data_IF_919884149240
#
_entry.id   IF_919884149240
#
_cell.length_a   1.000
_cell.length_b   1.000
_cell.length_c   1.000
_cell.angle_alpha   90.00
_cell.angle_beta   90.00
_cell.angle_gamma   90.00
#
_symmetry.space_group_name_H-M   'P 1'
#
loop_
_entity.id
_entity.type
_entity.pdbx_description
1 polymer ?
#
# COMPACT_ATOMS: atom_id res chain seq x y z
N UNK A 1 6.58 -30.93 1.28
CA UNK A 1 6.91 -29.49 1.51
C UNK A 1 6.82 -28.70 0.25
N UNK A 2 6.21 -27.71 0.26
CA UNK A 2 6.28 -27.00 -1.17
C UNK A 2 7.55 -26.18 -1.12
N UNK A 3 8.91 -25.76 -2.01
CA UNK A 3 9.82 -25.11 -1.52
C UNK A 3 9.54 -23.36 -1.34
N UNK A 4 9.33 -23.10 -0.36
CA UNK A 4 9.70 -21.66 0.32
C UNK A 4 10.25 -20.81 -0.26
N UNK A 5 9.67 -20.04 -1.50
CA UNK A 5 10.60 -19.39 -2.04
C UNK A 5 10.84 -17.77 -1.29
N UNK A 6 12.28 -17.62 -1.47
CA UNK A 6 12.94 -16.07 -0.94
C UNK A 6 12.43 -14.85 -1.86
N UNK A 7 12.30 -13.94 -0.96
CA UNK A 7 12.24 -12.53 -2.19
C UNK A 7 12.55 -12.60 -3.24
N UNK A 8 13.78 -12.79 -3.34
CA UNK A 8 14.71 -12.72 -4.61
C UNK A 8 14.32 -13.56 -5.51
N UNK A 9 13.52 -15.11 -5.63
CA UNK A 9 12.79 -15.66 -6.56
C UNK A 9 11.88 -15.44 -6.72
N UNK A 10 11.04 -14.92 -6.11
CA UNK A 10 9.62 -14.50 -6.00
C UNK A 10 9.37 -12.82 -6.98
N UNK A 11 11.07 -12.17 -6.71
CA UNK A 11 10.85 -10.87 -7.55
C UNK A 11 11.43 -11.21 -8.80
N UNK A 12 11.99 -12.54 -8.65
CA UNK A 12 12.35 -13.44 -10.25
C UNK A 12 10.81 -13.77 -11.25
N UNK A 13 10.02 -14.13 -10.83
CA UNK A 13 9.15 -14.86 -10.75
C UNK A 13 8.11 -13.69 -11.32
N UNK A 14 7.28 -12.90 -10.35
CA UNK A 14 6.79 -12.07 -10.82
C UNK A 14 6.79 -9.94 -11.38
N UNK A 15 8.55 -10.08 -11.33
CA UNK A 15 8.96 -9.10 -11.63
C UNK A 15 8.62 -7.52 -11.30
N UNK A 16 7.81 -7.28 -10.19
CA UNK A 16 6.92 -6.51 -9.33
C UNK A 16 8.14 -4.91 -10.13
N UNK A 17 9.34 -5.20 -9.84
CA UNK A 17 10.26 -4.36 -9.81
C UNK A 17 10.24 -3.76 -11.19
N UNK A 18 9.93 -4.10 -12.70
CA UNK A 18 9.42 -3.97 -13.74
C UNK A 18 8.22 -3.34 -13.96
N UNK A 19 7.00 -3.10 -13.02
CA UNK A 19 6.31 -2.80 -12.58
C UNK A 19 5.95 -1.23 -12.68
N UNK A 20 6.56 -1.48 -11.01
CA UNK A 20 7.12 -0.06 -10.75
C UNK A 20 7.47 0.59 -11.24
N UNK A 21 8.47 0.24 -12.41
CA UNK A 21 9.64 1.11 -13.22
C UNK A 21 8.79 1.43 -14.41
N UNK A 22 8.32 1.06 -14.95
CA UNK A 22 6.98 0.97 -15.74
C UNK A 22 6.22 2.07 -15.01
N UNK A 23 5.34 2.06 -14.24
CA UNK A 23 4.60 3.17 -13.64
C UNK A 23 5.47 4.73 -13.57
N UNK A 24 6.69 4.39 -13.21
CA UNK A 24 7.05 5.64 -12.76
C UNK A 24 7.56 6.28 -14.27
N UNK A 25 8.07 5.92 -15.27
CA UNK A 25 8.16 6.15 -16.61
C UNK A 25 7.15 6.68 -17.06
N UNK A 26 5.95 5.80 -16.90
CA UNK A 26 4.87 6.72 -17.29
C UNK A 26 4.09 7.66 -16.90
N UNK A 27 4.59 8.01 -15.44
CA UNK A 27 4.07 9.34 -15.32
C UNK A 27 4.97 10.09 -15.46
N UNK A 28 6.28 10.16 -15.31
CA UNK A 28 7.16 11.17 -15.76
C UNK A 28 6.90 11.43 -17.35
N UNK A 29 6.52 10.58 -17.95
CA UNK A 29 6.60 11.05 -19.88
C UNK A 29 5.34 11.89 -19.40
N UNK A 30 3.78 11.84 -18.56
CA UNK A 30 2.81 12.55 -18.96
C UNK A 30 2.40 13.34 -17.79
N UNK A 31 3.14 13.49 -16.90
CA UNK A 31 3.30 14.25 -15.80
C UNK A 31 2.90 16.06 -16.12
N UNK A 32 3.49 16.39 -17.76
CA UNK A 32 3.34 17.52 -18.00
C UNK A 32 2.09 18.06 -18.45
N UNK A 33 1.47 16.66 -19.00
CA UNK A 33 -0.31 16.79 -19.80
C UNK A 33 -1.02 16.82 -18.81
N UNK A 34 -0.88 15.97 -17.67
CA UNK A 34 -1.97 16.30 -16.62
C UNK A 34 -2.11 17.54 -15.86
N UNK A 35 -0.87 18.55 -15.64
CA UNK A 35 -0.44 19.84 -14.84
C UNK A 35 -1.15 20.64 -15.73
N UNK A 36 -1.17 20.34 -17.24
CA UNK A 36 -1.53 21.40 -18.31
C UNK A 36 -3.08 21.11 -18.44
N UNK A 37 -3.07 19.91 -18.19
CA UNK A 37 -4.83 19.59 -17.99
C UNK A 37 -5.52 20.10 -16.69
N UNK A 38 -5.15 20.46 -16.09
CA UNK A 38 -5.46 20.71 -14.33
C UNK A 38 -5.37 22.12 -14.26
N UNK A 39 -4.54 22.96 -15.13
CA UNK A 39 -4.25 24.65 -15.04
C UNK A 39 -5.75 25.21 -16.45
N UNK A 40 -6.21 24.16 -17.05
CA UNK A 40 -7.02 24.49 -18.07
C UNK A 40 -8.13 25.16 -16.93
N UNK A 41 -8.64 26.72 -17.83
CA UNK A 41 -9.83 26.97 -17.08
C UNK A 41 -10.81 25.93 -17.04
N UNK A 42 -11.06 25.41 -18.13
CA UNK A 42 -12.36 24.75 -18.15
C UNK A 42 -12.38 23.23 -17.02
N UNK A 43 -11.00 22.97 -16.64
CA UNK A 43 -10.56 22.09 -15.32
C UNK A 43 -11.85 22.56 -14.34
N UNK A 44 -12.40 21.42 -13.62
CA UNK A 44 -13.28 21.87 -12.41
C UNK A 44 -12.09 22.19 -11.38
N UNK A 45 -11.12 21.81 -11.84
CA UNK A 45 -9.68 22.37 -10.20
C UNK A 45 -9.51 23.54 -10.31
N UNK A 46 -10.01 24.29 -11.05
CA UNK A 46 -9.77 25.78 -11.09
C UNK A 46 -10.41 26.67 -10.44
N UNK A 47 -11.37 25.94 -9.80
CA UNK A 47 -12.69 26.71 -8.55
C UNK A 47 -11.97 26.40 -7.63
N UNK A 48 -11.68 25.60 -7.45
CA UNK A 48 -10.47 25.54 -5.83
C UNK A 48 -9.63 25.91 -5.28
N UNK A 49 -9.14 26.29 -4.89
CA UNK A 49 -7.81 27.12 -3.75
C UNK A 49 -7.49 26.32 -2.36
N UNK A 50 -6.12 26.19 -2.26
CA UNK A 50 -5.61 25.67 -1.27
C UNK A 50 -6.04 26.13 0.06
N UNK A 51 -6.48 25.84 1.16
CA UNK A 51 -7.16 25.99 2.34
C UNK A 51 -5.50 27.01 2.94
N UNK A 52 -5.35 27.99 2.63
CA UNK A 52 -4.51 28.96 3.40
C UNK A 52 -4.44 28.82 4.92
N UNK A 53 -3.20 27.99 5.01
CA UNK A 53 -2.89 28.58 6.78
C UNK A 53 -1.90 30.01 6.00
N UNK A 54 -2.15 31.02 6.87
CA UNK A 54 -2.37 32.00 6.61
C UNK A 54 -0.71 32.43 6.51
N UNK A 55 0.03 32.43 5.10
CA UNK A 55 1.18 32.61 4.98
C UNK A 55 0.90 33.89 3.85
N UNK A 56 1.09 34.92 4.25
CA UNK A 56 1.33 36.30 3.96
C UNK A 56 2.37 36.38 2.56
N UNK A 57 3.20 35.27 2.38
CA UNK A 57 4.39 35.86 1.54
C UNK A 57 3.87 34.80 -0.16
N UNK A 58 3.30 33.79 0.54
CA UNK A 58 2.48 33.74 -1.08
C UNK A 58 1.59 34.11 -2.10
N UNK A 59 2.30 34.41 -3.07
CA UNK A 59 1.45 34.92 -4.38
C UNK A 59 0.26 33.30 -4.69
N UNK A 60 -1.03 34.17 -5.04
CA UNK A 60 -2.55 33.34 -5.38
C UNK A 60 -1.89 32.72 -6.95
N UNK A 61 -0.95 32.84 -7.27
CA UNK A 61 -0.89 31.75 -8.59
C UNK A 61 0.19 30.81 -8.37
N UNK A 62 1.26 30.99 -6.81
CA UNK A 62 1.80 29.99 -6.90
C UNK A 62 1.54 29.15 -5.63
N UNK A 63 0.19 29.33 -5.20
CA UNK A 63 0.27 28.56 -4.70
C UNK A 63 -1.22 27.63 -4.94
N UNK A 64 -1.88 27.81 -6.27
CA UNK A 64 -2.56 27.06 -7.23
C UNK A 64 -2.23 26.38 -7.98
N UNK A 65 -0.78 26.43 -8.67
CA UNK A 65 -0.12 25.73 -9.14
C UNK A 65 0.88 24.97 -8.16
N UNK A 66 1.10 25.18 -7.05
CA UNK A 66 1.32 24.06 -5.77
C UNK A 66 0.29 23.42 -5.76
N UNK A 67 -0.69 23.54 -5.64
CA UNK A 67 -1.89 22.85 -6.00
C UNK A 67 -2.19 21.35 -6.71
N UNK A 68 -2.01 22.18 -8.05
CA UNK A 68 -2.15 21.69 -9.37
C UNK A 68 -0.83 20.49 -9.21
N UNK A 69 0.10 20.47 -8.61
CA UNK A 69 1.22 19.70 -8.80
C UNK A 69 1.35 18.55 -7.66
N UNK A 70 0.82 18.69 -6.68
CA UNK A 70 0.35 18.03 -5.72
C UNK A 70 -0.45 17.06 -6.10
N UNK A 71 -1.83 17.74 -6.35
CA UNK A 71 -2.78 16.70 -7.06
C UNK A 71 -2.27 15.71 -8.19
N UNK A 72 -1.35 16.46 -9.20
CA UNK A 72 -1.16 15.60 -10.32
C UNK A 72 -0.43 14.19 -9.75
N UNK A 73 0.60 14.57 -8.49
CA UNK A 73 1.77 13.92 -7.95
C UNK A 73 0.68 12.73 -7.71
N UNK A 74 -0.73 12.72 -6.98
CA UNK A 74 -1.21 11.89 -6.52
C UNK A 74 -1.99 10.72 -7.76
N UNK A 75 -1.59 10.41 -8.88
CA UNK A 75 -2.09 10.30 -9.64
C UNK A 75 -0.74 9.29 -10.57
N UNK A 76 0.26 8.75 -9.92
CA UNK A 76 1.81 8.55 -9.90
C UNK A 76 1.63 7.27 -10.49
N UNK A 77 0.66 6.02 -9.75
CA UNK A 77 0.53 4.67 -10.02
C UNK A 77 -0.49 4.79 -11.56
N UNK A 78 -1.59 5.41 -11.01
CA UNK A 78 -2.66 5.50 -11.82
C UNK A 78 -2.69 6.17 -13.30
N UNK A 79 -1.73 6.49 -13.97
CA UNK A 79 -1.50 6.94 -15.50
C UNK A 79 -1.04 5.51 -15.56
N UNK A 80 -0.03 4.41 -15.27
CA UNK A 80 0.35 3.24 -15.87
C UNK A 80 -1.14 2.62 -16.04
N UNK A 81 -1.77 2.58 -14.93
CA UNK A 81 -2.74 1.89 -15.85
C UNK A 81 -3.86 1.98 -16.56
N UNK A 82 -4.39 4.14 -16.66
CA UNK A 82 -4.99 4.33 -17.72
C UNK A 82 -4.75 3.98 -19.37
N UNK A 83 -3.28 3.95 -19.34
CA UNK A 83 -2.53 3.70 -20.54
C UNK A 83 -2.86 2.22 -20.84
N UNK A 84 -2.68 1.25 -20.07
CA UNK A 84 -3.44 -0.32 -20.36
C UNK A 84 -4.27 -0.19 -20.54
N UNK A 85 -4.68 -1.69 -21.49
CA UNK A 85 -6.21 -2.96 -22.35
C UNK A 85 -6.83 -3.34 -20.60
N UNK A 86 -7.96 -3.03 -20.80
CA UNK A 86 -8.72 -3.58 -19.51
C UNK A 86 -8.15 -5.25 -18.85
N UNK A 87 -7.54 -5.97 -20.30
CA UNK A 87 -6.88 -6.91 -19.58
C UNK A 87 -5.99 -7.16 -19.05
N UNK A 88 -4.48 -5.91 -19.56
CA UNK A 88 -3.74 -5.82 -19.28
C UNK A 88 -3.46 -5.30 -17.40
N UNK A 89 -4.78 -4.17 -17.26
CA UNK A 89 -4.38 -4.01 -15.96
C UNK A 89 -5.32 -4.98 -15.05
N UNK A 90 -5.87 -6.09 -15.45
CA UNK A 90 -6.50 -7.30 -14.42
C UNK A 90 -4.99 -8.17 -14.40
N UNK A 91 -4.26 -8.10 -15.83
CA UNK A 91 -3.07 -9.43 -15.32
C UNK A 91 -1.97 -8.26 -14.21
N UNK A 92 -1.92 -7.13 -14.52
CA UNK A 92 -0.52 -6.55 -13.75
C UNK A 92 -1.30 -6.36 -12.37
N UNK A 93 -2.19 -6.07 -11.80
CA UNK A 93 -3.42 -6.58 -10.83
C UNK A 93 -2.58 -7.44 -10.14
N UNK A 94 -3.20 -8.73 -10.47
CA UNK A 94 -3.44 -9.87 -10.17
C UNK A 94 -1.84 -10.71 -9.78
N UNK A 95 -0.95 -9.78 -10.68
CA UNK A 95 0.62 -10.26 -11.00
C UNK A 95 1.46 -9.38 -9.64
N UNK A 96 0.91 -8.23 -9.11
CA UNK A 96 1.47 -7.72 -8.23
C UNK A 96 0.83 -8.49 -6.68
N UNK A 97 -0.86 -8.20 -6.44
CA UNK A 97 -1.10 -9.16 -5.72
C UNK A 97 -0.03 -10.54 -5.29
N UNK A 98 -0.16 -11.24 -6.70
CA UNK A 98 0.29 -12.56 -6.29
C UNK A 98 2.08 -12.41 -5.44
N UNK A 99 2.53 -12.01 -5.85
CA UNK A 99 4.22 -10.99 -5.26
C UNK A 99 3.72 -11.10 -4.01
N UNK A 100 2.80 -9.78 -3.81
CA UNK A 100 3.02 -9.42 -2.09
C UNK A 100 2.09 -10.46 -1.11
N UNK A 101 0.86 -11.51 -1.88
CA UNK A 101 0.34 -12.13 -0.81
C UNK A 101 1.06 -13.30 -0.65
N UNK A 102 2.15 -13.82 -1.36
CA UNK A 102 3.07 -15.01 -1.45
C UNK A 102 4.06 -14.24 -0.50
N UNK A 103 4.84 -13.63 -0.79
CA UNK A 103 6.18 -13.15 -0.28
C UNK A 103 5.53 -12.75 1.35
N UNK A 104 4.09 -12.51 2.12
CA UNK A 104 3.62 -12.63 3.46
C UNK A 104 3.43 -13.94 3.56
N UNK A 105 2.86 -14.86 2.85
CA UNK A 105 2.47 -16.32 3.04
C UNK A 105 4.16 -16.79 3.13
N UNK A 106 5.43 -16.95 2.38
CA UNK A 106 6.78 -17.37 2.92
C UNK A 106 7.07 -16.81 3.59
N UNK A 107 7.21 -15.59 4.48
CA UNK A 107 7.73 -14.96 5.49
C UNK A 107 7.21 -15.75 6.83
N UNK A 108 5.82 -15.59 6.57
CA UNK A 108 4.99 -16.32 8.04
C UNK A 108 5.26 -17.61 8.08
N UNK A 109 5.49 -18.16 7.27
CA UNK A 109 5.68 -19.32 7.06
C UNK A 109 7.25 -19.92 7.40
N UNK A 110 8.07 -18.98 7.45
CA UNK A 110 9.12 -19.33 7.95
C UNK A 110 9.74 -18.68 9.15
N UNK A 111 8.84 -17.76 10.00
CA UNK A 111 8.68 -17.20 11.10
C UNK A 111 8.24 -18.49 12.16
N UNK A 112 7.14 -18.86 11.77
CA UNK A 112 6.93 -20.33 12.46
C UNK A 112 7.60 -21.78 12.35
N UNK A 113 8.22 -21.83 11.29
CA UNK A 113 9.05 -23.08 11.26
C UNK A 113 10.34 -22.34 12.49
N UNK A 114 10.84 -21.43 12.62
CA UNK A 114 11.51 -20.59 13.71
C UNK A 114 10.45 -21.34 15.16
N UNK A 115 9.55 -20.36 15.29
CA UNK A 115 9.34 -20.48 16.25
C UNK A 115 8.48 -21.64 16.80
N UNK A 116 8.70 -22.81 16.10
CA UNK A 116 7.74 -24.12 16.36
C UNK A 116 9.12 -25.32 16.70
N UNK A 117 10.41 -24.70 16.43
CA UNK A 117 11.01 -25.58 17.42
C UNK A 117 11.92 -24.83 18.39
N UNK A 118 11.31 -25.61 19.31
CA UNK A 118 11.22 -25.25 20.98
C UNK A 118 12.78 -25.42 21.39
N UNK A 119 12.79 -26.20 20.50
CA UNK A 119 14.60 -26.83 20.95
C UNK A 119 16.05 -26.03 20.26
N UNK A 120 15.38 -25.03 19.48
CA UNK A 120 16.70 -24.32 18.98
C UNK A 120 17.52 -23.42 19.59
N UNK A 121 18.83 -23.64 19.78
CA UNK A 121 19.19 -22.81 20.48
C UNK A 121 19.74 -23.40 22.07
N UNK A 122 19.49 -24.66 22.14
CA UNK A 122 19.65 -25.60 23.00
C UNK A 122 20.92 -26.11 23.31
N UNK A 123 21.44 -26.43 24.49
CA UNK A 123 22.88 -26.84 24.73
C UNK A 123 23.14 -28.20 24.47
N UNK A 124 21.91 -28.79 24.83
CA UNK A 124 21.84 -30.34 24.74
C UNK A 124 20.48 -30.72 24.95
N UNK A 125 20.00 -31.10 23.48
CA UNK A 125 18.48 -31.61 23.03
C UNK A 125 18.27 -33.20 23.90
N UNK A 126 19.75 -34.07 23.58
CA UNK A 126 19.61 -35.55 23.53
C UNK A 126 20.58 -35.73 24.70
N UNK A 127 20.72 -34.90 25.47
CA UNK A 127 21.31 -35.39 27.44
C UNK A 127 20.23 -35.58 28.53
N UNK A 128 19.65 -36.54 28.12
CA UNK A 128 18.39 -36.62 28.92
C UNK A 128 18.47 -36.41 30.74
N UNK A 129 19.39 -35.59 30.91
CA UNK A 129 18.72 -35.41 32.47
C UNK A 129 17.95 -33.80 32.09
N UNK A 130 16.47 -34.42 32.50
CA UNK A 130 15.07 -33.14 32.67
C UNK A 130 15.61 -32.74 33.90
N UNK A 131 16.73 -31.99 33.23
CA UNK A 131 16.77 -30.60 34.29
C UNK A 131 15.13 -29.55 34.56
N UNK A 132 14.78 -30.25 35.59
CA UNK A 132 13.60 -29.62 36.20
C UNK A 132 13.80 -28.30 36.60
N UNK A 133 14.25 -27.32 35.63
CA UNK A 133 14.35 -26.12 35.75
C UNK A 133 12.89 -25.59 34.79
N UNK A 134 12.41 -24.84 35.34
CA UNK A 134 10.92 -24.12 34.82
C UNK A 134 11.22 -23.09 34.14
N UNK A 135 12.63 -22.72 33.24
CA UNK A 135 13.13 -21.45 32.69
C UNK A 135 13.77 -22.37 31.13
N UNK A 136 13.24 -21.81 29.99
CA UNK A 136 14.38 -21.74 28.69
C UNK A 136 15.82 -21.86 29.19
N UNK A 137 16.35 -22.99 29.04
CA UNK A 137 17.76 -22.98 28.93
C UNK A 137 18.45 -22.04 27.86
N UNK A 138 17.26 -21.31 27.00
CA UNK A 138 17.82 -20.18 26.18
C UNK A 138 18.62 -19.36 26.38
N UNK A 139 19.56 -18.80 26.07
CA UNK A 139 20.47 -17.29 26.46
C UNK A 139 19.41 -16.48 26.50
N UNK A 140 19.10 -15.10 26.91
CA UNK A 140 18.78 -13.97 26.98
C UNK A 140 18.41 -13.54 25.80
N UNK A 141 19.57 -13.10 24.92
CA UNK A 141 19.39 -13.04 23.59
C UNK A 141 18.43 -13.85 22.39
N UNK A 142 18.37 -15.36 22.81
CA UNK A 142 17.49 -15.79 21.78
C UNK A 142 15.97 -15.53 22.18
N UNK A 143 15.65 -15.39 23.43
CA UNK A 143 14.30 -15.05 23.92
C UNK A 143 13.91 -14.01 23.49
N UNK A 144 14.60 -13.15 23.49
CA UNK A 144 14.91 -11.77 22.68
C UNK A 144 14.46 -11.57 20.95
N UNK A 145 15.26 -12.52 20.51
CA UNK A 145 14.87 -12.75 19.10
C UNK A 145 13.89 -13.12 18.81
N UNK A 146 13.35 -14.25 19.65
CA UNK A 146 11.89 -14.76 19.83
C UNK A 146 10.80 -14.11 19.65
N UNK A 147 10.83 -13.09 20.47
CA UNK A 147 9.49 -12.34 21.02
C UNK A 147 9.68 -11.19 19.81
N UNK A 148 10.56 -10.59 18.80
CA UNK A 148 11.16 -9.98 18.03
C UNK A 148 10.12 -10.97 17.02
N UNK A 149 10.52 -12.00 16.62
CA UNK A 149 9.53 -12.42 15.46
C UNK A 149 8.43 -12.78 15.98
N UNK A 150 7.65 -12.93 16.97
CA UNK A 150 6.17 -12.91 17.46
C UNK A 150 5.58 -11.81 17.15
N UNK A 151 6.39 -10.57 17.25
CA UNK A 151 5.94 -8.86 16.80
C UNK A 151 5.76 -9.00 15.82
N UNK A 152 6.78 -9.47 14.95
CA UNK A 152 6.68 -9.39 13.12
C UNK A 152 5.50 -10.74 12.37
N UNK A 153 5.21 -11.80 13.18
CA UNK A 153 4.85 -12.76 12.96
C UNK A 153 2.96 -11.94 13.25
N UNK A 154 2.86 -11.72 14.05
CA UNK A 154 1.40 -10.79 14.01
C UNK A 154 1.31 -9.55 13.19
N UNK A 155 2.10 -9.01 12.73
CA UNK A 155 1.53 -7.93 11.89
C UNK A 155 1.54 -9.05 10.26
N UNK A 156 2.37 -9.95 10.32
CA UNK A 156 2.20 -11.10 8.96
C UNK A 156 1.09 -11.97 8.92
N UNK A 157 0.58 -11.91 9.84
CA UNK A 157 -0.99 -12.57 10.06
C UNK A 157 -1.98 -11.82 10.12
N UNK A 158 -1.83 -10.27 10.65
CA UNK A 158 -2.96 -9.12 9.85
C UNK A 158 -2.57 -9.17 8.24
N UNK A 159 -1.80 -8.78 7.81
CA UNK A 159 -1.61 -8.69 6.34
C UNK A 159 -1.70 -9.59 5.28
N UNK A 160 -1.71 -11.26 6.21
CA UNK A 160 -2.08 -12.36 5.12
C UNK A 160 -3.22 -12.19 5.44
N UNK A 161 -4.63 -11.95 6.56
CA UNK A 161 -6.24 -11.94 6.13
C UNK A 161 -5.80 -10.96 5.65
N UNK A 162 -5.11 -9.91 5.32
CA UNK A 162 -6.11 -8.97 4.61
C UNK A 162 -6.09 -9.65 3.11
N UNK A 163 -4.92 -10.48 3.15
CA UNK A 163 -4.94 -11.65 1.22
C UNK A 163 -6.36 -11.88 1.04
N UNK A 164 -6.30 -12.40 1.92
CA UNK A 164 -7.53 -13.73 2.19
C UNK A 164 -9.03 -13.17 2.15
N UNK A 165 -9.23 -12.09 2.22
CA UNK A 165 -10.26 -11.30 2.24
C UNK A 165 -10.90 -10.17 1.27
N UNK A 166 -9.30 -10.16 0.44
CA UNK A 166 -9.44 -9.17 -0.66
C UNK A 166 -10.29 -9.91 -2.22
N UNK A 167 -11.05 -9.40 -2.25
CA UNK A 167 -11.95 -9.93 -3.46
C UNK A 167 -10.99 -10.50 -4.54
N UNK A 168 -11.92 -10.92 -5.64
CA UNK A 168 -10.91 -11.17 -6.92
C UNK A 168 -10.64 -9.89 -7.77
N UNK A 169 -9.63 -9.41 -8.21
CA UNK A 169 -8.78 -8.51 -8.98
C UNK A 169 -9.54 -8.79 -10.53
N UNK A 170 -10.29 -7.36 -10.41
CA UNK A 170 -11.20 -6.89 -11.68
C UNK A 170 -10.47 -5.76 -12.45
N UNK A 171 -10.58 -5.20 -13.43
CA UNK A 171 -9.75 -4.86 -14.64
C UNK A 171 -10.03 -3.15 -14.00
N UNK A 172 -10.59 -2.80 -12.92
CA UNK A 172 -10.70 -1.18 -12.33
C UNK A 172 -9.92 -1.38 -11.06
N UNK A 173 -9.96 -2.47 -10.32
CA UNK A 173 -9.16 -2.62 -9.18
C UNK A 173 -7.86 -1.78 -8.85
N UNK A 174 -6.77 -1.87 -9.64
CA UNK A 174 -5.49 -1.27 -9.81
C UNK A 174 -5.92 0.42 -10.00
N UNK A 175 -6.55 0.80 -10.67
CA UNK A 175 -7.27 1.93 -10.57
C UNK A 175 -7.95 2.82 -9.40
N UNK A 176 -8.99 1.66 -9.06
CA UNK A 176 -9.15 2.60 -7.57
C UNK A 176 -8.75 2.34 -6.19
N UNK A 177 -7.69 1.52 -6.55
CA UNK A 177 -6.26 1.70 -5.25
C UNK A 177 -5.21 2.60 -5.47
N UNK A 178 -4.94 3.11 -7.08
CA UNK A 178 -3.83 3.69 -7.09
C UNK A 178 -4.72 5.24 -7.33
N UNK A 179 -5.75 5.63 -8.09
CA UNK A 179 -6.39 6.83 -7.34
C UNK A 179 -6.94 6.83 -5.93
N UNK A 180 -6.91 6.35 -5.16
CA UNK A 180 -7.83 6.44 -3.45
C UNK A 180 -7.49 7.75 -3.01
N UNK A 181 -5.51 8.13 -3.17
CA UNK A 181 -5.04 8.98 -2.88
C UNK A 181 -5.76 10.50 -3.18
N UNK A 182 -6.04 10.21 -4.82
CA UNK A 182 -6.20 11.37 -5.42
C UNK A 182 -7.94 11.90 -4.65
N UNK A 183 -8.93 10.97 -5.09
CA UNK A 183 -10.03 11.03 -4.74
C UNK A 183 -9.76 11.96 -3.04
N UNK A 184 -9.28 11.20 -2.16
CA UNK A 184 -8.90 11.85 -0.68
C UNK A 184 -8.73 13.15 -0.93
N UNK A 185 -7.56 13.47 -1.75
CA UNK A 185 -6.73 15.12 -1.76
C UNK A 185 -8.07 15.75 -2.39
N UNK A 186 -8.78 15.50 -3.16
CA UNK A 186 -9.90 16.14 -3.66
C UNK A 186 -10.68 16.59 -2.61
N UNK A 187 -11.09 15.53 -2.01
CA UNK A 187 -12.29 15.39 -1.05
C UNK A 187 -11.92 16.91 0.40
N UNK A 188 -10.07 16.51 0.55
CA UNK A 188 -10.05 17.68 1.45
C UNK A 188 -9.88 19.03 0.74
N UNK A 189 -9.39 19.46 -0.31
CA UNK A 189 -10.06 20.72 -0.88
C UNK A 189 -11.15 21.19 -0.89
N UNK A 190 -12.07 20.01 -0.67
CA UNK A 190 -13.75 20.38 -0.60
C UNK A 190 -14.20 20.34 -2.06
N UNK A 191 -13.68 19.76 -3.01
CA UNK A 191 -14.12 19.49 -4.57
C UNK A 191 -15.27 18.64 -4.07
N UNK A 192 -16.13 19.28 -4.95
CA UNK A 192 -17.64 18.09 -4.73
C UNK A 192 -17.67 17.13 -5.89
N UNK A 193 -18.60 16.50 -5.45
CA UNK A 193 -18.84 14.82 -6.09
C UNK A 193 -18.54 14.80 -8.17
N UNK A 194 -19.80 15.97 -8.44
CA UNK A 194 -19.81 16.02 -9.26
C UNK A 194 -18.31 16.95 -10.36
N UNK A 195 -17.38 17.73 -9.35
CA UNK A 195 -16.23 18.13 -10.30
C UNK A 195 -15.54 16.86 -10.41
N UNK A 196 -15.15 16.21 -9.40
CA UNK A 196 -14.34 15.44 -9.44
C UNK A 196 -14.64 13.74 -10.33
N UNK A 197 -15.56 13.68 -10.40
CA UNK A 197 -15.98 12.64 -11.64
C UNK A 197 -15.65 13.25 -12.81
N UNK A 198 -15.79 14.95 -12.93
CA UNK A 198 -15.98 15.16 -14.47
C UNK A 198 -13.81 15.46 -14.21
N UNK A 199 -13.32 15.60 -13.66
CA UNK A 199 -11.58 15.74 -13.64
C UNK A 199 -11.47 14.23 -13.95
N UNK A 200 -12.13 13.20 -13.40
CA UNK A 200 -11.59 11.55 -13.73
C UNK A 200 -12.33 11.15 -15.18
N UNK A 201 -12.83 12.00 -15.77
CA UNK A 201 -13.35 12.10 -17.49
C UNK A 201 -12.59 12.77 -18.14
N UNK A 202 -11.96 13.86 -17.83
CA UNK A 202 -11.03 14.71 -18.57
C UNK A 202 -9.71 13.90 -18.72
N UNK A 203 -9.03 13.01 -17.58
CA UNK A 203 -8.40 11.93 -17.21
C UNK A 203 -8.69 11.17 -18.29
N UNK A 204 -9.43 9.91 -18.23
CA UNK A 204 -9.85 9.16 -18.85
C UNK A 204 -9.62 9.18 -20.41
N UNK A 205 -10.77 10.58 -21.31
CA UNK A 205 -10.18 11.13 -22.33
C UNK A 205 -8.90 11.56 -22.60
N UNK A 206 -7.87 12.49 -22.00
CA UNK A 206 -6.63 13.07 -22.19
C UNK A 206 -5.76 11.46 -22.26
N UNK A 207 -6.09 10.15 -22.05
CA UNK A 207 -5.50 9.09 -21.84
C UNK A 207 -6.39 8.18 -22.89
N UNK A 208 -7.43 8.25 -23.78
CA UNK A 208 -8.08 7.93 -24.37
C UNK A 208 -8.18 6.16 -23.73
N UNK A 209 -8.32 5.69 -22.78
CA UNK A 209 -9.10 4.86 -21.78
C UNK A 209 -10.20 4.03 -22.37
N UNK A 210 -9.94 3.12 -22.54
CA UNK A 210 -11.42 2.24 -22.77
C UNK A 210 -12.16 1.82 -21.93
N UNK A 211 -13.08 3.22 -22.01
CA UNK A 211 -14.04 3.62 -20.82
C UNK A 211 -15.34 4.12 -21.47
N UNK A 212 -16.22 3.37 -21.51
CA UNK A 212 -17.36 3.75 -22.51
C UNK A 212 -18.51 4.94 -21.67
N UNK A 213 -19.15 5.74 -22.88
CA UNK A 213 -18.86 7.21 -21.97
C UNK A 213 -20.40 7.15 -21.51
N UNK A 214 -21.22 6.27 -20.82
CA UNK A 214 -22.73 6.38 -20.25
C UNK A 214 -22.68 6.59 -18.78
N UNK A 215 -21.62 7.28 -17.94
CA UNK A 215 -21.08 6.29 -16.79
C UNK A 215 -21.05 7.74 -15.86
N UNK A 216 -21.33 8.68 -15.68
CA UNK A 216 -21.02 9.37 -14.92
C UNK A 216 -21.57 9.07 -13.21
N UNK A 217 -22.41 7.71 -12.82
CA UNK A 217 -22.57 7.04 -12.11
C UNK A 217 -21.76 6.04 -11.84
N UNK A 218 -21.45 4.87 -13.00
CA UNK A 218 -20.06 4.12 -12.97
C UNK A 218 -18.72 4.82 -12.43
N UNK A 219 -18.57 5.82 -12.39
CA UNK A 219 -17.07 6.41 -12.67
C UNK A 219 -17.46 6.61 -10.57
N UNK A 220 -18.61 6.85 -10.34
CA UNK A 220 -18.73 7.39 -9.07
C UNK A 220 -18.85 5.91 -8.04
N UNK A 221 -19.52 4.59 -8.58
CA UNK A 221 -19.67 3.46 -8.05
C UNK A 221 -18.86 2.68 -8.37
N UNK A 222 -18.13 2.89 -9.12
CA UNK A 222 -17.04 1.67 -9.62
C UNK A 222 -15.86 2.52 -9.28
N UNK A 223 -15.57 3.55 -9.42
CA UNK A 223 -13.49 4.30 -9.31
C UNK A 223 -13.41 4.67 -7.66
N UNK A 224 -14.86 5.81 -7.62
CA UNK A 224 -14.57 6.66 -6.27
C UNK A 224 -14.67 6.62 -5.04
N UNK A 225 -16.23 5.12 -5.22
CA UNK A 225 -16.59 4.77 -3.75
C UNK A 225 -15.82 4.10 -3.49
N UNK A 226 -15.04 3.17 -4.36
CA UNK A 226 -14.13 2.15 -4.27
C UNK A 226 -13.10 2.31 -3.72
N UNK A 227 -12.42 3.68 -4.03
CA UNK A 227 -11.27 3.92 -3.59
C UNK A 227 -11.11 4.66 -2.31
N UNK A 228 -12.32 5.74 -1.95
CA UNK A 228 -12.67 6.11 -0.97
C UNK A 228 -12.32 4.97 0.25
N UNK A 229 -13.43 3.59 -0.07
CA UNK A 229 -13.22 2.76 0.70
C UNK A 229 -11.93 2.12 1.28
N UNK A 230 -10.80 2.19 0.18
CA UNK A 230 -10.14 1.23 0.70
C UNK A 230 -9.11 2.16 1.11
N UNK A 231 -8.92 3.50 0.99
CA UNK A 231 -8.12 4.17 1.30
C UNK A 231 -8.84 4.04 2.90
N UNK A 232 -10.00 3.89 3.33
CA UNK A 232 -10.45 4.53 4.95
C UNK A 232 -10.33 3.17 5.80
N UNK A 233 -9.65 2.19 5.08
CA UNK A 233 -9.88 0.85 5.72
C UNK A 233 -8.36 0.65 5.63
N UNK A 234 -7.58 0.96 4.98
CA UNK A 234 -5.73 1.15 4.97
C UNK A 234 -5.80 1.94 6.61
N UNK A 235 -6.27 3.26 6.50
CA UNK A 235 -6.08 4.03 7.30
C UNK A 235 -6.61 3.56 8.79
N UNK A 236 -7.65 2.76 8.80
CA UNK A 236 -8.01 2.06 9.96
C UNK A 236 -7.03 0.89 10.55
N UNK A 237 -6.73 0.37 9.41
CA UNK A 237 -5.57 -0.76 9.63
C UNK A 237 -4.44 -0.24 10.19
N UNK A 238 -4.17 0.91 9.80
CA UNK A 238 -2.45 2.07 10.24
C UNK A 238 -3.12 2.30 11.90
N UNK A 239 -3.84 2.86 11.94
CA UNK A 239 -4.34 3.38 13.37
C UNK A 239 -4.44 1.93 14.17
N UNK A 240 -4.72 0.78 13.65
CA UNK A 240 -4.99 -0.74 14.41
C UNK A 240 -3.55 -1.27 14.91
N UNK A 241 -2.40 -1.12 14.25
CA UNK A 241 -1.23 -1.65 14.43
C UNK A 241 -0.67 -0.60 15.87
N UNK A 242 -0.97 -0.86 17.07
CA UNK A 242 -0.07 0.15 18.04
C UNK A 242 -0.09 -0.92 18.88
N UNK A 243 -0.98 -1.74 19.43
CA UNK A 243 -1.01 -2.30 20.05
C UNK A 243 -0.07 -3.60 20.86
N UNK A 244 0.96 -2.95 20.15
CA UNK A 244 2.40 -3.96 21.22
C UNK A 244 2.28 -4.07 22.70
N UNK A 245 2.11 -5.37 23.06
CA UNK A 245 1.67 -5.87 24.36
C UNK A 245 3.18 -5.65 25.23
N UNK A 246 3.09 -5.18 26.44
CA UNK A 246 4.40 -5.07 27.36
C UNK A 246 5.12 -6.53 27.23
N UNK A 247 6.07 -6.48 26.87
CA UNK A 247 6.88 -7.79 26.78
C UNK A 247 8.16 -7.71 27.95
N UNK A 248 8.15 -8.43 28.30
CA UNK A 248 9.76 -8.66 29.55
C UNK A 248 10.76 -8.76 28.97
N UNK A 249 10.79 -9.20 27.98
CA UNK A 249 12.44 -9.27 27.15
C UNK A 249 12.83 -7.88 26.22
N UNK A 250 11.94 -6.95 25.74
CA UNK A 250 11.98 -6.06 24.78
C UNK A 250 11.94 -4.56 25.58
N UNK A 251 12.77 -3.95 25.10
CA UNK A 251 13.00 -2.59 25.61
C UNK A 251 11.54 -1.59 25.24
N UNK A 252 10.90 -0.81 25.58
CA UNK A 252 10.44 0.58 25.07
C UNK A 252 11.14 0.52 23.41
N UNK A 253 12.36 1.43 23.59
CA UNK A 253 12.88 1.37 22.49
C UNK A 253 12.89 0.50 21.31
N UNK A 254 13.12 -1.12 20.92
CA UNK A 254 13.15 -1.92 20.37
C UNK A 254 11.23 -2.17 20.25
N UNK A 255 10.32 -1.68 21.08
CA UNK A 255 9.27 -1.53 20.91
C UNK A 255 8.91 -0.46 19.57
N UNK A 256 9.08 0.24 20.00
CA UNK A 256 9.25 2.06 19.05
C UNK A 256 9.60 1.41 17.52
N UNK A 257 10.65 0.86 17.26
CA UNK A 257 11.67 0.33 16.39
C UNK A 257 10.71 -0.43 15.27
N UNK A 258 10.11 -1.24 16.45
CA UNK A 258 8.90 -2.82 15.76
C UNK A 258 8.03 -2.14 15.24
N UNK A 259 7.23 -1.10 15.87
CA UNK A 259 5.86 -0.37 15.63
C UNK A 259 6.54 0.83 14.24
N UNK A 260 7.80 1.01 14.20
CA UNK A 260 7.99 2.20 12.85
C UNK A 260 8.11 1.01 11.99
N UNK A 261 9.24 0.02 11.88
CA UNK A 261 8.96 -0.90 10.87
C UNK A 261 7.66 -1.65 10.44
N UNK A 262 7.00 -2.02 11.20
CA UNK A 262 5.13 -2.07 11.04
C UNK A 262 4.58 -1.01 9.64
N UNK A 263 4.71 0.25 10.48
CA UNK A 263 4.75 0.89 9.61
C UNK A 263 5.20 1.57 8.64
N UNK A 264 6.43 1.42 8.02
CA UNK A 264 7.06 1.43 7.03
C UNK A 264 6.75 0.36 6.11
N UNK A 265 6.83 -1.12 6.68
CA UNK A 265 5.59 -1.83 5.79
C UNK A 265 4.69 -2.10 5.37
N UNK A 266 3.58 -1.50 6.12
CA UNK A 266 2.29 -1.36 5.46
C UNK A 266 1.98 -0.49 4.86
N UNK A 267 3.06 0.98 4.57
CA UNK A 267 3.34 2.14 4.15
C UNK A 267 3.59 1.63 2.38
N UNK A 268 4.32 0.84 2.39
CA UNK A 268 5.06 0.60 1.27
C UNK A 268 4.08 -0.88 0.56
N UNK A 269 3.91 -1.58 0.87
CA UNK A 269 2.50 -2.30 0.18
C UNK A 269 1.91 -1.46 -0.38
N UNK A 270 1.62 -1.79 -1.78
CA UNK A 270 1.04 -1.02 -3.07
C UNK A 270 -0.61 -1.95 -2.75
N UNK A 271 -0.41 -2.82 -2.31
CA UNK A 271 -1.96 -3.70 -2.46
C UNK A 271 -2.81 -3.76 -3.10
N UNK A 272 -2.37 -3.56 -4.50
CA UNK A 272 -2.97 -3.22 -5.96
C UNK A 272 -4.23 -4.66 -5.53
#
# INVERSE_FOLDING_TARGET
>A
MKKLLTVRELRNIYRPDEVLAAMREAFSQHRERIIKLFSDRNCPLSRYKQRKQISFLESEDESNKTLIEEIADTLQDSVYFMLLTKKERTRITQRMRSFESKMVENQLARINLLLEDDQLGSSTPWTGKERINKGSNRHRGLDMAFEILRVIKSDLEAENLYWKDVSRAGHLTGLQISMSRFFVRLKEIGMGQKDQITIVQQLFDEFGMDWEEGDRENIKVSLQQPGLAIQENQNRELRSSTNVTFSKYLSNEVLKDLSDLSTIYKTQLRRF
#
